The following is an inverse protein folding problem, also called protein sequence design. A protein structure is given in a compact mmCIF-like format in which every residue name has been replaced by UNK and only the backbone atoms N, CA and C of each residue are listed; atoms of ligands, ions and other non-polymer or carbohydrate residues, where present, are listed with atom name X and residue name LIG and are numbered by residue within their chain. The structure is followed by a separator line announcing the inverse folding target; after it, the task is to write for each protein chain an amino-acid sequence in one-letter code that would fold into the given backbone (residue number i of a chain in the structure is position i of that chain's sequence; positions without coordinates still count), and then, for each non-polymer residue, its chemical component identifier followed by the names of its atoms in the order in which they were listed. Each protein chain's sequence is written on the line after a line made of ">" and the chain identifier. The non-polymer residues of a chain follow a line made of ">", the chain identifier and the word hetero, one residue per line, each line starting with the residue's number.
data_IF_267287598146
#
_entry.id   IF_267287598146
#
_cell.length_a   1.000
_cell.length_b   1.000
_cell.length_c   1.000
_cell.angle_alpha   90.00
_cell.angle_beta   90.00
_cell.angle_gamma   90.00
#
_symmetry.space_group_name_H-M   'P 1'
#
loop_
_entity.id
_entity.type
_entity.pdbx_description
1 polymer ?
#
# COMPACT_ATOMS: atom_id res chain seq x y z
N UNK A 1 -2.85 -2.70 16.46
CA UNK A 1 -3.60 -3.19 15.50
C UNK A 1 -3.58 -2.32 14.47
N UNK A 2 -3.49 -2.66 13.36
CA UNK A 2 -2.99 -2.21 11.80
C UNK A 2 -4.55 -2.89 11.10
N UNK A 3 -5.68 -2.24 10.61
CA UNK A 3 -6.69 -3.00 10.17
C UNK A 3 -6.72 -2.78 8.47
N UNK A 4 -6.30 -3.98 8.07
CA UNK A 4 -5.84 -3.69 6.50
C UNK A 4 -7.66 -3.33 6.19
N UNK A 5 -7.66 -2.41 5.51
CA UNK A 5 -9.17 -2.11 4.81
C UNK A 5 -9.26 -2.34 3.86
N UNK A 6 -7.82 -2.46 2.55
CA UNK A 6 -8.25 -3.26 1.02
C UNK A 6 -6.56 -3.53 0.82
N UNK A 7 -6.96 -4.42 -0.45
CA UNK A 7 -5.38 -4.96 -0.92
C UNK A 7 -6.10 -5.53 -2.12
N UNK A 8 -6.08 -5.06 -3.43
CA UNK A 8 -6.30 -5.48 -4.34
C UNK A 8 -5.60 -5.41 -5.54
N UNK A 9 -4.93 -6.38 -6.35
CA UNK A 9 -4.02 -6.04 -6.95
C UNK A 9 -4.42 -5.73 -8.19
N UNK A 10 -4.08 -4.84 -8.75
CA UNK A 10 -4.51 -3.75 -10.01
C UNK A 10 -3.43 -4.27 -11.53
N UNK A 11 -3.03 -4.27 -12.51
CA UNK A 11 -2.71 -3.69 -13.50
C UNK A 11 -3.00 -3.03 -14.14
N UNK A 12 -1.53 -2.05 -14.36
CA UNK A 12 -2.01 -0.73 -14.91
C UNK A 12 -1.02 -0.41 -16.03
N UNK A 13 -1.64 0.57 -16.70
CA UNK A 13 -1.25 0.99 -17.92
C UNK A 13 -0.08 2.06 -17.83
N UNK A 14 1.05 2.49 -18.55
CA UNK A 14 1.80 3.68 -18.49
C UNK A 14 0.37 4.77 -18.48
N UNK A 15 1.22 5.83 -17.38
CA UNK A 15 0.33 7.12 -17.31
C UNK A 15 -1.06 7.10 -16.28
N UNK A 16 -1.26 5.41 -15.60
CA UNK A 16 -2.22 5.67 -14.91
C UNK A 16 -2.21 6.51 -13.43
N UNK A 17 -2.86 6.64 -13.30
CA UNK A 17 -3.26 7.40 -11.83
C UNK A 17 -4.66 7.57 -11.01
N UNK A 18 -3.87 6.75 -9.62
CA UNK A 18 -4.69 6.72 -9.26
C UNK A 18 -5.96 8.25 -8.66
N UNK A 19 -7.09 7.40 -8.56
CA UNK A 19 -8.20 8.91 -8.08
C UNK A 19 -7.97 9.36 -6.60
N UNK A 20 -7.61 10.62 -6.64
CA UNK A 20 -6.93 10.49 -5.09
C UNK A 20 -8.36 11.00 -4.56
N UNK A 21 -9.85 11.04 -5.18
CA UNK A 21 -11.24 11.36 -4.28
C UNK A 21 -11.23 10.12 -3.76
N UNK A 22 -10.99 8.89 -4.38
CA UNK A 22 -11.32 7.09 -4.10
C UNK A 22 -10.55 7.28 -2.62
N UNK A 23 -8.92 7.46 -3.04
CA UNK A 23 -7.81 7.29 -1.82
C UNK A 23 -8.41 8.18 -0.32
N UNK A 24 -9.08 9.58 -0.56
CA UNK A 24 -9.19 10.75 0.31
C UNK A 24 -10.60 9.77 1.31
N UNK A 25 -11.50 9.06 0.26
CA UNK A 25 -12.97 8.66 0.76
C UNK A 25 -12.37 7.54 1.67
N UNK A 26 -11.67 6.74 0.87
CA UNK A 26 -11.06 5.23 1.94
C UNK A 26 -10.59 5.56 3.19
N UNK A 27 -10.34 6.39 2.98
CA UNK A 27 -9.57 6.88 4.66
C UNK A 27 -10.13 8.12 5.26
N UNK A 28 -11.57 8.42 5.49
CA UNK A 28 -12.05 9.17 5.98
C UNK A 28 -12.94 8.16 7.58
N UNK A 29 -11.97 8.89 8.73
CA UNK A 29 -12.48 8.27 10.05
C UNK A 29 -11.56 7.35 10.37
N UNK A 30 -10.54 7.13 8.81
CA UNK A 30 -9.34 6.37 10.22
C UNK A 30 -8.16 7.69 10.49
N UNK A 31 -7.16 7.43 11.16
CA UNK A 31 -6.00 8.10 11.26
C UNK A 31 -4.86 7.59 9.86
N UNK A 32 -4.73 8.94 8.84
CA UNK A 32 -3.61 8.73 8.02
C UNK A 32 -2.57 8.72 8.07
N UNK A 33 -1.84 7.64 8.23
CA UNK A 33 -0.73 7.45 8.58
C UNK A 33 0.24 7.73 7.57
N UNK A 34 0.37 6.67 6.62
CA UNK A 34 1.02 6.29 5.57
C UNK A 34 0.12 5.85 4.13
N UNK A 35 0.58 6.78 3.11
CA UNK A 35 0.37 5.41 1.46
C UNK A 35 1.41 5.37 1.11
N UNK A 36 1.55 4.36 0.86
CA UNK A 36 2.73 3.04 0.19
C UNK A 36 2.34 2.77 -1.03
N UNK A 37 2.57 2.87 -2.23
CA UNK A 37 2.21 2.55 -3.32
C UNK A 37 3.65 1.20 -4.09
N UNK A 38 3.16 0.03 -4.42
CA UNK A 38 3.64 -1.29 -5.05
C UNK A 38 3.57 -1.11 -5.98
N UNK A 39 4.43 -1.31 -7.00
CA UNK A 39 4.06 -1.57 -8.98
C UNK A 39 5.24 -2.93 -9.15
N UNK A 40 5.58 -3.62 -9.63
CA UNK A 40 5.91 -4.72 -10.45
C UNK A 40 6.58 -4.12 -11.65
N UNK A 41 7.29 -3.96 -12.34
CA UNK A 41 7.85 -3.52 -13.63
C UNK A 41 8.33 -4.92 -14.83
N UNK A 42 7.73 -4.34 -15.94
CA UNK A 42 7.48 -5.33 -16.80
C UNK A 42 8.95 -6.33 -16.63
N UNK A 43 10.46 -6.31 -15.76
CA UNK A 43 11.62 -6.67 -16.15
C UNK A 43 11.53 -7.74 -14.64
N UNK A 44 10.30 -7.85 -14.32
CA UNK A 44 9.87 -8.18 -12.66
C UNK A 44 10.91 -7.96 -11.60
N UNK A 45 11.04 -6.39 -11.69
CA UNK A 45 11.28 -5.77 -10.34
C UNK A 45 10.38 -4.93 -9.46
N UNK A 46 10.43 -5.28 -8.30
CA UNK A 46 9.54 -4.30 -7.53
C UNK A 46 9.96 -3.37 -7.52
N UNK A 47 9.10 -2.14 -7.51
CA UNK A 47 8.99 -0.52 -7.36
C UNK A 47 8.04 -0.20 -6.05
N UNK A 48 8.78 -0.06 -5.19
CA UNK A 48 7.99 0.99 -3.74
C UNK A 48 8.16 2.49 -4.11
N UNK A 49 7.10 3.31 -3.74
CA UNK A 49 6.62 4.48 -3.74
C UNK A 49 5.81 4.73 -2.51
N UNK A 50 6.11 6.07 -1.75
CA UNK A 50 5.30 6.53 -1.07
C UNK A 50 5.66 7.65 -0.17
N UNK A 51 4.78 7.63 0.57
CA UNK A 51 5.22 9.28 1.44
C UNK A 51 6.42 8.70 2.51
N UNK A 52 6.44 7.73 2.84
CA UNK A 52 7.41 7.19 4.09
C UNK A 52 8.87 6.42 3.40
N UNK A 53 10.00 6.87 3.35
CA UNK A 53 10.72 5.76 3.02
C UNK A 53 10.93 4.78 2.42
N UNK A 54 11.92 4.18 1.35
CA UNK A 54 11.48 2.48 1.13
C UNK A 54 11.57 2.01 2.07
N UNK A 55 12.86 1.66 3.21
CA UNK A 55 12.42 0.95 4.07
C UNK A 55 11.62 1.13 5.38
N UNK A 56 10.95 2.53 5.57
CA UNK A 56 9.52 2.10 6.47
C UNK A 56 8.48 1.38 5.82
N UNK A 57 8.26 1.69 4.22
CA UNK A 57 7.52 1.24 3.87
C UNK A 57 7.24 -0.07 3.66
N UNK A 58 8.59 -1.01 3.38
CA UNK A 58 8.79 -2.21 3.35
C UNK A 58 8.22 -2.59 4.47
N UNK A 59 9.36 -2.23 5.55
CA UNK A 59 8.91 -2.70 6.98
C UNK A 59 6.72 -2.82 7.30
N UNK A 60 6.59 -1.61 7.07
CA UNK A 60 5.08 -1.67 7.09
C UNK A 60 4.48 -2.68 6.48
N UNK A 61 4.91 -3.07 5.09
CA UNK A 61 4.20 -4.23 4.14
C UNK A 61 4.23 -5.18 4.81
N UNK A 62 5.27 -5.53 5.53
CA UNK A 62 5.91 -6.97 5.99
C UNK A 62 5.15 -7.31 7.44
N UNK A 63 4.76 -6.03 8.46
CA UNK A 63 4.11 -6.10 9.45
C UNK A 63 2.41 -6.60 8.85
N UNK A 64 2.06 -5.32 7.99
CA UNK A 64 1.01 -5.79 7.69
C UNK A 64 0.26 -6.98 6.76
N UNK A 65 0.80 -8.11 6.30
CA UNK A 65 1.41 -9.37 5.76
C UNK A 65 1.13 -10.36 6.91
N UNK A 66 1.99 -10.06 7.46
CA UNK A 66 2.16 -11.10 8.98
C UNK A 66 0.55 -11.10 9.82
N UNK A 67 0.23 -9.68 9.99
CA UNK A 67 -0.67 -9.23 10.46
C UNK A 67 -1.85 -10.39 9.91
N UNK A 68 -2.03 -10.20 8.46
CA UNK A 68 -3.25 -10.47 7.42
C UNK A 68 -2.94 -12.59 7.78
N UNK A 69 -1.84 -12.94 7.53
CA UNK A 69 -1.61 -14.02 7.29
C UNK A 69 -1.78 -14.77 8.83
N UNK A 70 -1.58 -14.51 9.56
CA UNK A 70 -0.99 -15.28 11.21
C UNK A 70 -1.92 -14.04 12.04
N UNK A 71 -2.51 -13.17 11.99
CA UNK A 71 -3.16 -12.77 13.06
C UNK A 71 -2.57 -11.70 14.03
N UNK A 72 -1.08 -12.23 14.37
CA UNK A 72 -0.30 -11.33 15.10
C UNK A 72 -0.24 -10.14 15.19
N UNK A 73 -0.77 -9.31 16.06
CA UNK A 73 -0.97 -7.79 16.62
C UNK A 73 -0.38 -7.56 17.91
#
# INVERSE_FOLDING_TARGET
>A
MSNVVRLEPVEVGPGYRFDPDELLEAAKGHEFATLVIIGELPNGETWVSGSASVGEALVMIERGKHQLVFGEG
#
